data_IF_272811309139
#
_entry.id   IF_272811309139
#
_cell.length_a   1.000
_cell.length_b   1.000
_cell.length_c   1.000
_cell.angle_alpha   90.00
_cell.angle_beta   90.00
_cell.angle_gamma   90.00
#
_symmetry.space_group_name_H-M   'P 1'
#
loop_
_entity.id
_entity.type
_entity.pdbx_description
1 polymer ?
#
# COMPACT_ATOMS: atom_id res chain seq x y z
N UNK A 1 1.97 35.72 6.02
CA UNK A 1 1.87 34.25 5.22
C UNK A 1 1.59 33.61 6.44
N UNK A 2 1.13 32.59 6.17
CA UNK A 2 0.26 32.21 7.12
C UNK A 2 1.14 30.86 8.08
N UNK A 3 1.18 30.94 9.33
CA UNK A 3 1.72 30.21 10.36
C UNK A 3 1.85 28.33 9.64
N UNK A 4 3.26 27.92 10.04
CA UNK A 4 2.62 26.59 10.28
C UNK A 4 1.87 25.82 11.33
N UNK A 5 1.05 25.00 11.59
CA UNK A 5 0.55 24.48 12.36
C UNK A 5 1.37 23.58 13.42
N UNK A 6 0.97 23.67 15.07
CA UNK A 6 2.25 23.79 16.04
C UNK A 6 2.03 21.96 16.28
N UNK A 7 0.98 21.35 15.60
CA UNK A 7 0.20 20.19 15.86
C UNK A 7 0.16 19.38 14.79
N UNK A 8 0.12 18.07 14.22
CA UNK A 8 -0.43 17.22 13.03
C UNK A 8 -1.86 17.33 13.33
N UNK A 9 -2.36 17.68 12.59
CA UNK A 9 -4.44 17.63 11.98
C UNK A 9 -4.82 16.27 13.00
N UNK A 10 -6.25 16.75 13.42
CA UNK A 10 -6.61 15.14 13.61
C UNK A 10 -7.30 14.44 12.45
N UNK A 11 -7.20 12.98 11.51
CA UNK A 11 -7.49 13.03 10.66
C UNK A 11 -8.74 12.86 10.76
N UNK A 12 -9.65 13.15 11.90
CA UNK A 12 -10.75 12.63 11.70
C UNK A 12 -12.15 14.01 11.89
N UNK A 13 -10.69 15.26 11.80
CA UNK A 13 -11.27 16.53 11.86
C UNK A 13 -10.88 17.17 10.48
N UNK A 14 -11.88 18.13 9.97
CA UNK A 14 -11.55 17.71 7.98
C UNK A 14 -11.49 19.03 8.18
N UNK A 15 -10.66 20.44 8.94
CA UNK A 15 -10.48 21.50 8.39
C UNK A 15 -9.21 21.35 7.85
N UNK A 16 -8.72 21.05 6.88
CA UNK A 16 -7.14 21.39 5.95
C UNK A 16 -6.30 22.42 6.11
N UNK A 17 -5.65 22.35 7.01
CA UNK A 17 -4.45 24.13 6.34
C UNK A 17 -4.61 24.89 5.30
N UNK A 18 -4.81 26.07 5.40
CA UNK A 18 -4.68 26.39 3.91
C UNK A 18 -3.73 26.17 2.83
N UNK A 19 -1.89 26.17 4.18
CA UNK A 19 -0.99 25.48 2.85
C UNK A 19 -1.41 24.42 2.43
N UNK A 20 -1.64 23.36 3.16
CA UNK A 20 -1.86 21.64 2.63
C UNK A 20 -2.72 21.91 1.72
N UNK A 21 -3.71 22.89 1.77
CA UNK A 21 -4.71 23.06 0.35
C UNK A 21 -4.21 23.66 -1.06
N UNK A 22 -3.22 24.67 -0.47
CA UNK A 22 -2.48 25.03 -1.74
C UNK A 22 -1.35 24.25 -2.74
N UNK A 23 -1.12 23.32 -1.56
CA UNK A 23 -0.20 22.18 -2.14
C UNK A 23 -0.88 21.01 -2.89
N UNK A 24 -2.64 20.74 -2.32
CA UNK A 24 -3.07 20.12 -3.63
C UNK A 24 -3.74 20.42 -4.40
N UNK A 25 -3.82 21.81 -4.49
CA UNK A 25 -3.82 22.50 -6.04
C UNK A 25 -2.73 22.41 -6.92
N UNK A 26 -1.60 22.63 -6.08
CA UNK A 26 -0.43 22.17 -6.97
C UNK A 26 -0.09 20.66 -7.79
N UNK A 27 -0.89 19.75 -6.70
CA UNK A 27 -0.73 18.32 -7.32
C UNK A 27 -2.21 18.26 -8.34
N UNK A 28 -2.76 18.40 -7.90
CA UNK A 28 -4.33 18.92 -8.96
C UNK A 28 -3.71 18.99 -9.80
N UNK A 29 -3.31 20.41 -10.75
CA UNK A 29 -2.56 20.98 -11.54
C UNK A 29 -1.36 20.53 -12.15
N UNK A 30 -0.56 19.32 -11.50
CA UNK A 30 0.22 18.50 -12.28
C UNK A 30 -0.26 17.32 -12.41
N UNK A 31 -1.53 16.70 -12.24
CA UNK A 31 -2.15 15.37 -12.37
C UNK A 31 -2.85 16.04 -13.83
N UNK A 32 -3.41 17.29 -13.63
CA UNK A 32 -3.78 17.95 -15.24
C UNK A 32 -3.42 18.03 -16.74
N UNK A 33 -1.77 18.63 -15.85
CA UNK A 33 -0.86 18.63 -17.28
C UNK A 33 0.13 17.90 -17.26
N UNK A 34 0.50 16.24 -16.47
CA UNK A 34 0.88 15.58 -17.02
C UNK A 34 0.21 14.47 -17.56
N UNK A 35 0.10 13.48 -18.55
CA UNK A 35 -0.73 12.96 -19.18
C UNK A 35 -0.44 11.03 -18.44
N UNK A 36 1.58 10.85 -18.15
CA UNK A 36 1.16 9.95 -17.23
C UNK A 36 -0.06 9.98 -16.05
N UNK A 37 0.64 11.21 -15.02
CA UNK A 37 -0.36 11.53 -13.78
C UNK A 37 -1.66 11.42 -14.21
N UNK A 38 -2.12 11.27 -15.42
CA UNK A 38 -3.73 11.68 -15.61
C UNK A 38 -4.12 10.50 -15.84
N UNK A 39 -3.18 9.65 -16.97
CA UNK A 39 -3.89 8.04 -16.81
C UNK A 39 -3.68 7.34 -15.69
N UNK A 40 -2.46 7.30 -14.95
CA UNK A 40 -2.44 6.74 -13.42
C UNK A 40 -3.77 6.64 -12.35
N UNK A 41 -4.38 8.11 -12.52
CA UNK A 41 -5.22 8.40 -11.67
C UNK A 41 -6.61 8.61 -12.22
N UNK A 42 -6.62 8.42 -13.40
CA UNK A 42 -8.01 8.46 -14.63
C UNK A 42 -9.55 7.60 -13.94
N UNK A 43 -8.89 6.22 -13.19
CA UNK A 43 -10.20 5.62 -12.05
C UNK A 43 -9.97 5.85 -10.61
N UNK A 44 -9.98 7.37 -11.04
CA UNK A 44 -9.97 7.79 -9.50
C UNK A 44 -9.11 6.60 -7.98
N UNK A 45 -8.33 7.66 -7.18
CA UNK A 45 -7.66 7.42 -6.01
C UNK A 45 -7.42 8.22 -5.13
N UNK A 46 -7.29 7.67 -3.53
CA UNK A 46 -6.96 8.50 -2.94
C UNK A 46 -5.48 9.11 -2.90
N UNK A 47 -5.31 10.46 -2.88
CA UNK A 47 -4.43 11.06 -3.17
C UNK A 47 -3.83 11.77 -1.38
N UNK A 48 -2.39 11.91 -1.06
CA UNK A 48 -2.54 12.36 0.50
C UNK A 48 -1.48 13.44 -0.21
N UNK A 49 -1.38 14.52 0.85
CA UNK A 49 -0.67 15.70 0.61
C UNK A 49 -0.26 16.22 2.06
N UNK A 50 1.19 15.71 2.22
CA UNK A 50 1.59 16.44 3.45
C UNK A 50 2.92 17.81 3.45
N UNK A 51 3.00 18.52 4.20
CA UNK A 51 4.05 19.34 4.07
C UNK A 51 4.49 18.77 5.83
N UNK A 52 6.11 18.80 5.55
CA UNK A 52 7.13 18.50 6.13
C UNK A 52 8.47 19.22 6.49
N UNK A 53 8.68 19.28 7.55
CA UNK A 53 9.67 20.42 7.89
C UNK A 53 11.14 19.95 8.02
N UNK A 54 12.34 19.86 7.08
CA UNK A 54 13.35 19.60 7.50
C UNK A 54 14.38 20.32 8.48
N UNK A 55 15.85 19.52 9.02
CA UNK A 55 16.33 20.32 9.88
C UNK A 55 17.21 21.57 10.22
N UNK A 56 16.98 22.19 8.65
CA UNK A 56 17.37 23.76 7.99
C UNK A 56 15.81 24.24 8.36
N UNK A 57 14.89 24.14 8.43
CA UNK A 57 13.42 24.75 8.79
C UNK A 57 13.02 24.82 7.14
N UNK A 58 13.44 24.17 6.40
CA UNK A 58 12.82 24.54 5.01
C UNK A 58 11.54 23.18 4.73
N UNK A 59 10.73 24.03 4.45
CA UNK A 59 9.13 23.27 4.22
C UNK A 59 9.48 22.15 2.51
N UNK A 60 8.90 21.04 2.80
CA UNK A 60 8.48 20.04 1.75
C UNK A 60 7.47 19.59 1.64
N UNK A 61 6.87 19.72 0.65
CA UNK A 61 5.63 18.92 -0.04
C UNK A 61 5.47 17.60 -0.67
N UNK A 62 5.26 16.61 0.01
CA UNK A 62 5.00 15.43 0.08
C UNK A 62 4.04 14.78 -0.32
N UNK A 63 3.60 13.84 -1.87
CA UNK A 63 2.31 12.94 -2.20
C UNK A 63 2.68 11.96 -2.26
N UNK A 64 1.43 11.26 -2.28
CA UNK A 64 1.27 9.64 -1.64
C UNK A 64 -0.07 9.25 -2.83
N UNK A 65 -0.26 8.35 -2.85
CA UNK A 65 -1.49 7.48 -3.45
C UNK A 65 -0.99 6.27 -2.33
N UNK A 66 -2.89 5.65 -2.63
CA UNK A 66 -3.29 4.72 -1.98
C UNK A 66 -3.44 3.59 -2.97
N UNK A 67 -2.80 2.33 -2.52
CA UNK A 67 -2.88 1.15 -3.23
C UNK A 67 -1.61 1.25 -4.34
N UNK A 68 -1.69 1.07 -5.95
CA UNK A 68 -1.31 1.10 -6.77
C UNK A 68 -1.83 1.35 -7.80
N UNK A 69 -0.90 1.79 -9.19
CA UNK A 69 -2.01 2.55 -10.03
C UNK A 69 -1.34 1.76 -11.78
N UNK A 70 -1.87 1.87 -12.65
CA UNK A 70 -1.69 1.78 -13.99
C UNK A 70 -1.01 2.63 -14.65
N UNK A 71 0.85 2.30 -15.07
CA UNK A 71 1.68 3.00 -15.91
C UNK A 71 1.70 2.51 -16.69
N UNK A 72 2.89 2.54 -17.89
CA UNK A 72 3.03 2.05 -19.08
C UNK A 72 4.13 1.84 -18.64
N UNK A 73 4.34 0.40 -19.00
CA UNK A 73 6.06 -0.53 -18.47
C UNK A 73 7.52 -0.34 -19.14
N UNK A 74 8.19 -1.34 -19.05
CA UNK A 74 9.11 -1.13 -20.31
C UNK A 74 9.05 -1.35 -21.06
N UNK A 75 7.91 -2.43 -21.61
CA UNK A 75 7.74 -2.72 -22.81
C UNK A 75 6.74 -1.81 -23.98
N UNK A 76 6.31 -0.60 -23.09
CA UNK A 76 5.53 0.17 -23.30
C UNK A 76 3.69 -0.50 -22.69
N UNK A 77 3.87 -1.23 -22.71
CA UNK A 77 2.56 -1.92 -21.93
C UNK A 77 1.97 -1.72 -20.14
N UNK A 78 0.57 -1.08 -20.22
CA UNK A 78 0.01 -1.04 -18.95
C UNK A 78 0.63 -2.26 -18.39
N UNK A 79 0.97 -1.84 -16.78
CA UNK A 79 1.81 -2.29 -15.96
C UNK A 79 0.95 -2.20 -14.70
N UNK A 80 1.28 -2.53 -13.54
CA UNK A 80 0.73 -2.22 -12.00
C UNK A 80 1.87 -1.70 -11.41
N UNK A 81 1.94 -0.68 -10.83
CA UNK A 81 3.20 0.09 -10.37
C UNK A 81 2.73 0.85 -9.01
N UNK A 82 3.93 0.62 -8.08
CA UNK A 82 3.72 1.06 -6.53
C UNK A 82 4.46 2.73 -6.40
N UNK A 83 5.38 2.80 -7.58
CA UNK A 83 5.95 3.74 -7.57
C UNK A 83 5.54 4.63 -8.97
N UNK A 84 5.52 6.13 -8.59
CA UNK A 84 5.19 7.06 -9.55
C UNK A 84 6.25 8.18 -9.19
N UNK A 85 7.11 8.87 -10.69
CA UNK A 85 7.72 9.92 -10.25
C UNK A 85 6.76 10.93 -9.62
N UNK A 86 7.80 11.50 -8.21
CA UNK A 86 7.09 13.03 -7.21
C UNK A 86 6.25 12.80 -6.48
N UNK A 87 5.73 11.28 -6.21
CA UNK A 87 5.39 10.48 -4.96
C UNK A 87 6.33 9.57 -4.26
N UNK A 88 6.00 9.78 -3.05
CA UNK A 88 6.17 8.83 -2.02
C UNK A 88 6.54 7.61 -1.88
N UNK A 89 7.52 6.62 -2.33
CA UNK A 89 7.75 5.22 -2.09
C UNK A 89 6.90 4.55 -1.47
N UNK A 90 6.00 3.37 -1.71
CA UNK A 90 5.96 2.48 -0.38
C UNK A 90 5.87 1.57 0.32
N UNK A 91 5.76 1.45 1.37
CA UNK A 91 6.17 1.18 2.77
C UNK A 91 6.86 0.09 2.38
N UNK A 92 6.00 -1.24 1.63
CA UNK A 92 7.17 -2.52 1.60
C UNK A 92 5.81 -2.55 0.24
N UNK A 93 6.71 -3.08 -1.09
CA UNK A 93 6.70 -3.56 -2.23
C UNK A 93 5.95 -4.61 -2.49
N UNK A 94 4.66 -4.81 -2.38
CA UNK A 94 4.25 -5.78 -3.01
C UNK A 94 3.96 -6.72 -4.64
N UNK A 95 4.71 -5.70 -5.45
CA UNK A 95 4.34 -5.58 -6.76
C UNK A 95 5.38 -6.68 -7.22
N UNK A 96 6.31 -6.81 -6.23
CA UNK A 96 8.05 -7.39 -7.22
C UNK A 96 7.35 -8.41 -7.60
N UNK A 97 7.70 -8.95 -8.82
CA UNK A 97 7.48 -10.14 -9.43
C UNK A 97 8.27 -11.35 -9.19
N UNK A 98 9.69 -11.12 -8.31
CA UNK A 98 10.40 -11.89 -7.55
C UNK A 98 10.05 -12.17 -6.56
N UNK A 99 9.50 -11.34 -5.64
CA UNK A 99 9.26 -11.32 -4.09
C UNK A 99 8.30 -12.28 -3.74
N UNK A 100 8.27 -12.51 -2.61
CA UNK A 100 7.59 -13.37 -1.92
C UNK A 100 6.06 -13.69 -1.64
N UNK A 101 5.30 -12.47 -1.67
CA UNK A 101 4.03 -12.48 -2.07
C UNK A 101 3.78 -12.68 -3.29
N UNK A 102 4.36 -12.25 -4.50
CA UNK A 102 3.46 -12.01 -5.90
C UNK A 102 4.05 -13.92 -6.27
N UNK A 103 5.27 -14.39 -5.58
CA UNK A 103 5.23 -15.68 -5.46
C UNK A 103 4.06 -16.68 -4.97
N UNK A 104 3.83 -16.58 -3.51
CA UNK A 104 2.52 -17.09 -3.19
C UNK A 104 1.43 -16.51 -3.92
N UNK A 105 0.98 -15.65 -4.00
CA UNK A 105 0.06 -15.27 -4.94
C UNK A 105 0.03 -16.04 -6.54
N UNK A 106 0.90 -16.61 -6.83
CA UNK A 106 0.65 -17.56 -8.03
C UNK A 106 0.38 -19.05 -7.51
N UNK A 107 1.10 -19.33 -6.64
CA UNK A 107 0.60 -20.62 -5.85
C UNK A 107 -0.81 -20.90 -5.51
N UNK A 108 -1.20 -19.98 -5.11
CA UNK A 108 -3.08 -19.57 -4.51
C UNK A 108 -3.08 -19.24 -6.04
N UNK A 109 -3.36 -18.73 -6.69
CA UNK A 109 -3.73 -18.82 -8.04
C UNK A 109 -3.96 -20.27 -9.27
N UNK A 110 -2.50 -20.98 -8.87
CA UNK A 110 -2.53 -22.24 -9.48
C UNK A 110 -3.44 -23.39 -9.08
N UNK A 111 -3.68 -23.37 -7.26
CA UNK A 111 -4.19 -23.96 -6.83
C UNK A 111 -5.61 -23.79 -6.69
N UNK A 112 -5.93 -22.48 -7.20
CA UNK A 112 -7.43 -21.71 -7.18
C UNK A 112 -8.30 -22.61 -8.78
N UNK A 113 -7.03 -22.48 -9.77
CA UNK A 113 -7.51 -23.21 -10.71
C UNK A 113 -7.58 -24.84 -10.91
N UNK A 114 -6.92 -25.44 -10.55
CA UNK A 114 -6.76 -26.88 -10.33
C UNK A 114 -7.75 -27.03 -8.93
N UNK A 115 -8.67 -26.47 -7.91
CA UNK A 115 -9.40 -27.06 -7.23
C UNK A 115 -10.61 -26.82 -7.83
N UNK A 116 -10.73 -25.62 -9.09
CA UNK A 116 -11.97 -25.56 -10.06
C UNK A 116 -12.17 -26.48 -10.71
N UNK A 117 -11.09 -26.80 -11.40
CA UNK A 117 -11.20 -28.17 -12.28
C UNK A 117 -11.05 -29.12 -12.42
N UNK A 118 -10.89 -30.07 -10.83
CA UNK A 118 -11.44 -31.26 -10.12
C UNK A 118 -12.86 -31.10 -9.61
N UNK A 119 -13.51 -29.83 -8.76
CA UNK A 119 -14.63 -29.82 -8.63
C UNK A 119 -15.88 -29.83 -9.68
N UNK A 120 -15.09 -29.49 -11.01
CA UNK A 120 -16.47 -29.60 -11.96
C UNK A 120 -15.76 -30.93 -12.77
N UNK A 121 -15.64 -32.28 -12.42
CA UNK A 121 -15.19 -33.58 -12.77
C UNK A 121 -16.20 -34.39 -12.81
N UNK A 122 -16.68 -34.25 -11.40
CA UNK A 122 -18.01 -34.60 -11.36
C UNK A 122 -17.32 -36.42 -10.62
N UNK A 123 -18.34 -37.08 -9.42
CA UNK A 123 -18.22 -38.12 -8.80
C UNK A 123 -16.91 -38.89 -9.04
N UNK A 124 -15.94 -37.50 -8.06
CA UNK A 124 -14.32 -38.02 -7.70
C UNK A 124 -14.29 -39.59 -6.75
N UNK A 125 -13.24 -40.21 -7.39
CA UNK A 125 -12.48 -41.35 -6.52
C UNK A 125 -11.95 -40.64 -5.38
N UNK A 126 -12.00 -41.96 -4.33
CA UNK A 126 -11.51 -41.21 -3.12
C UNK A 126 -10.37 -40.58 -3.12
N UNK A 127 -9.23 -41.17 -3.87
CA UNK A 127 -8.14 -40.21 -4.20
C UNK A 127 -8.18 -38.82 -4.76
N UNK A 128 -8.76 -39.00 -5.50
CA UNK A 128 -9.49 -37.22 -6.09
C UNK A 128 -10.00 -36.74 -5.28
N UNK A 129 -10.83 -37.13 -4.62
CA UNK A 129 -11.61 -36.35 -3.32
C UNK A 129 -10.24 -36.17 -2.54
N UNK A 130 -9.28 -36.77 -1.78
CA UNK A 130 -8.33 -36.29 -0.92
C UNK A 130 -7.17 -35.63 -0.84
N UNK A 131 -6.89 -35.49 -2.85
CA UNK A 131 -6.68 -34.86 -3.20
C UNK A 131 -6.99 -33.34 -3.23
N UNK A 132 -8.22 -32.91 -3.66
CA UNK A 132 -8.86 -31.88 -3.53
C UNK A 132 -8.93 -31.58 -1.74
N UNK A 133 -9.01 -32.15 -0.93
CA UNK A 133 -8.98 -31.49 0.59
C UNK A 133 -7.29 -31.33 1.10
N UNK A 134 -6.71 -31.77 0.29
CA UNK A 134 -5.66 -30.99 0.79
C UNK A 134 -4.81 -30.09 -0.18
N UNK A 135 -5.43 -29.85 -1.54
CA UNK A 135 -5.14 -28.43 -2.32
C UNK A 135 -6.25 -27.09 -1.66
N UNK A 136 -7.35 -27.81 -0.88
CA UNK A 136 -8.28 -26.34 -0.18
C UNK A 136 -7.74 -26.25 1.17
N UNK A 137 -7.08 -27.11 1.85
CA UNK A 137 -5.79 -27.15 3.06
C UNK A 137 -4.57 -26.27 2.91
N UNK A 138 -4.09 -26.65 1.60
CA UNK A 138 -2.86 -25.76 1.13
C UNK A 138 -3.39 -24.15 1.10
N UNK A 139 -3.99 -23.97 -0.21
CA UNK A 139 -4.53 -22.98 -0.38
C UNK A 139 -4.96 -21.95 0.84
N UNK A 140 -5.53 -22.44 1.69
CA UNK A 140 -6.12 -21.56 3.15
C UNK A 140 -4.99 -21.39 3.88
N UNK A 141 -3.91 -22.56 4.51
CA UNK A 141 -2.85 -22.23 4.69
C UNK A 141 -1.69 -21.38 3.96
N UNK A 142 -1.45 -21.12 2.90
CA UNK A 142 -1.04 -20.17 2.10
C UNK A 142 -1.61 -18.58 2.27
N UNK A 143 -2.67 -18.94 2.41
CA UNK A 143 -3.65 -17.24 2.28
C UNK A 143 -3.45 -16.66 3.71
N UNK A 144 -3.56 -17.25 4.25
CA UNK A 144 -3.01 -17.33 6.04
C UNK A 144 -2.07 -16.70 6.12
N UNK A 145 -0.97 -17.25 5.31
CA UNK A 145 1.11 -17.26 5.62
C UNK A 145 0.70 -16.13 5.36
N UNK A 146 0.18 -15.66 4.25
CA UNK A 146 0.86 -14.05 3.30
C UNK A 146 0.36 -13.25 3.79
N UNK A 147 -0.88 -13.21 4.37
CA UNK A 147 -1.47 -11.85 4.97
C UNK A 147 -0.65 -11.52 6.52
N UNK A 148 -0.22 -12.52 6.93
CA UNK A 148 0.50 -12.60 8.10
C UNK A 148 1.83 -12.20 7.56
N UNK A 149 2.47 -12.78 6.58
CA UNK A 149 3.87 -12.19 5.87
C UNK A 149 4.11 -10.52 5.98
N UNK A 150 2.45 -9.59 4.84
CA UNK A 150 2.06 -8.84 4.61
C UNK A 150 2.75 -7.98 6.27
N UNK A 151 1.84 -8.12 7.27
CA UNK A 151 1.68 -7.32 8.31
C UNK A 151 3.22 -7.48 9.19
N UNK A 152 3.79 -8.12 9.18
CA UNK A 152 4.97 -8.56 9.76
C UNK A 152 6.03 -7.57 8.95
N UNK A 153 5.94 -7.70 7.61
CA UNK A 153 6.74 -6.80 6.66
C UNK A 153 6.57 -5.27 6.27
N UNK A 154 5.22 -5.31 7.03
CA UNK A 154 4.90 -3.40 6.46
C UNK A 154 5.61 -2.82 8.03
N UNK A 155 6.48 -2.53 8.18
CA UNK A 155 7.34 -1.89 9.28
C UNK A 155 7.30 -0.02 9.10
N UNK A 156 6.72 0.12 10.61
CA UNK A 156 6.15 1.69 10.38
C UNK A 156 7.27 2.28 11.19
N UNK A 157 8.18 3.46 10.88
CA UNK A 157 8.57 4.44 11.79
C UNK A 157 7.51 5.47 12.99
N UNK A 158 7.81 5.46 13.86
CA UNK A 158 7.27 6.56 14.56
C UNK A 158 8.02 8.11 14.94
N UNK A 159 7.25 8.90 15.38
CA UNK A 159 8.24 10.29 15.28
C UNK A 159 9.33 10.19 16.49
N UNK A 160 9.89 8.99 17.15
CA UNK A 160 11.04 8.61 17.96
C UNK A 160 11.64 7.94 17.21
N UNK A 161 11.71 7.40 15.85
CA UNK A 161 12.29 6.87 15.17
C UNK A 161 12.06 4.99 15.45
N UNK A 162 11.38 4.91 16.15
CA UNK A 162 11.11 3.56 16.47
C UNK A 162 10.20 2.47 15.39
N UNK A 163 10.58 1.38 15.35
CA UNK A 163 10.07 0.83 13.82
C UNK A 163 9.36 -0.66 14.62
N UNK A 164 8.33 -0.69 13.81
CA UNK A 164 6.76 -1.21 14.33
C UNK A 164 6.27 -1.83 13.37
N UNK A 165 6.29 -3.50 13.21
CA UNK A 165 5.40 -3.91 12.14
C UNK A 165 3.86 -3.55 12.47
N UNK A 166 3.11 -3.91 11.75
CA UNK A 166 1.62 -3.98 11.62
C UNK A 166 0.95 -4.93 12.44
N UNK A 167 1.36 -6.12 12.83
CA UNK A 167 1.25 -7.35 13.60
C UNK A 167 1.47 -6.71 14.92
N UNK A 168 2.66 -6.56 15.14
CA UNK A 168 2.92 -5.84 16.97
C UNK A 168 1.94 -4.63 16.77
N UNK A 169 1.50 -3.66 16.05
CA UNK A 169 1.05 -2.66 16.54
C UNK A 169 -1.08 -3.22 16.95
N UNK A 170 -1.51 -4.13 16.28
CA UNK A 170 -2.79 -4.60 15.97
C UNK A 170 -2.64 -5.78 17.03
N UNK A 171 -1.52 -6.51 17.76
CA UNK A 171 -1.64 -7.08 18.84
C UNK A 171 -1.54 -6.60 19.91
N UNK A 172 -0.94 -5.11 20.09
CA UNK A 172 -1.32 -4.05 21.33
C UNK A 172 -2.44 -3.14 21.31
N UNK A 173 -3.24 -3.63 19.91
CA UNK A 173 -4.72 -2.93 19.70
C UNK A 173 -6.00 -3.59 19.97
N UNK A 174 -5.28 -5.33 20.50
CA UNK A 174 -5.88 -6.07 21.17
C UNK A 174 -7.62 -6.95 19.48
N UNK A 175 -6.06 -7.05 18.44
CA UNK A 175 -7.21 -7.48 17.26
C UNK A 175 -6.48 -7.72 16.03
N UNK A 176 -6.80 -8.40 14.86
CA UNK A 176 -6.52 -8.71 13.80
C UNK A 176 -6.33 -7.43 12.70
N UNK A 177 -5.33 -6.64 12.27
CA UNK A 177 -5.69 -5.86 11.23
C UNK A 177 -6.47 -5.75 9.96
N UNK A 178 -7.06 -5.05 9.85
CA UNK A 178 -7.83 -5.08 8.50
C UNK A 178 -7.23 -5.03 7.44
N UNK A 179 -7.28 -5.57 6.29
CA UNK A 179 -7.29 -6.19 4.75
C UNK A 179 -6.73 -4.80 4.34
N UNK A 180 -5.56 -4.51 3.70
CA UNK A 180 -5.50 -3.43 3.10
C UNK A 180 -4.77 -1.86 4.27
N UNK A 181 -4.62 -3.02 5.45
CA UNK A 181 -3.90 -1.75 6.60
C UNK A 181 -2.01 -1.72 5.67
N UNK A 182 -2.00 -0.13 6.10
CA UNK A 182 -0.59 0.23 5.59
C UNK A 182 -0.40 0.64 4.30
N UNK A 183 -1.48 -0.01 3.34
CA UNK A 183 -1.21 0.35 1.68
C UNK A 183 -1.87 2.20 1.73
N UNK A 184 -2.56 2.80 2.59
CA UNK A 184 -3.30 4.30 2.51
C UNK A 184 -2.08 5.03 2.39
N UNK A 185 -2.71 5.96 1.72
CA UNK A 185 -1.57 7.57 1.70
C UNK A 185 -1.17 7.70 3.08
N UNK A 186 -1.54 8.26 3.93
CA UNK A 186 -0.82 8.34 5.22
C UNK A 186 0.39 7.90 6.16
N UNK A 187 0.09 6.51 5.87
CA UNK A 187 1.62 5.72 6.65
C UNK A 187 2.36 5.69 5.08
N UNK A 188 2.28 6.02 4.09
CA UNK A 188 3.50 6.09 3.79
C UNK A 188 4.36 7.44 3.20
N UNK A 189 3.68 8.68 3.61
CA UNK A 189 3.81 9.92 3.92
C UNK A 189 4.41 9.94 5.47
N UNK A 190 4.11 9.39 6.30
CA UNK A 190 4.34 9.21 7.75
C UNK A 190 5.75 8.51 7.70
N UNK A 191 5.73 7.73 6.85
CA UNK A 191 7.03 6.19 6.62
C UNK A 191 8.11 7.42 6.28
N UNK A 192 7.27 7.84 5.03
CA UNK A 192 8.63 8.68 4.33
C UNK A 192 9.32 9.95 5.18
N UNK A 193 8.37 10.69 5.62
CA UNK A 193 8.30 11.62 6.61
C UNK A 193 10.05 11.23 7.69
N UNK A 194 9.50 10.59 8.79
CA UNK A 194 10.31 10.04 9.51
C UNK A 194 11.45 9.24 9.18
N UNK A 195 11.11 8.75 7.91
CA UNK A 195 12.87 7.87 7.29
C UNK A 195 14.14 8.66 7.04
N UNK A 196 13.30 9.74 6.63
CA UNK A 196 14.59 11.04 5.96
C UNK A 196 14.78 11.98 7.12
N UNK A 197 14.36 12.21 8.46
CA UNK A 197 14.32 13.05 9.73
C UNK A 197 13.22 14.34 9.07
N UNK A 198 12.55 14.16 8.92
CA UNK A 198 11.81 15.29 8.00
C UNK A 198 10.59 15.13 10.04
N UNK A 199 10.16 16.67 9.92
CA UNK A 199 8.77 16.64 10.82
C UNK A 199 7.32 16.84 10.00
N UNK A 200 6.72 16.17 10.43
CA UNK A 200 5.50 16.12 9.61
C UNK A 200 4.13 17.36 10.34
#
# INVERSE_FOLDING_TARGET
MESLPERFNNPFRYAPHPLVREAAGRMLSRIDSDPLLRGAFSEGKMLGVMLAEDSSAGIHTLYAFSGSVTVPGPDGRPCLSNFLPGFVPPVCDLLDPEGRFKSGEREISELNFLIHKAEKAGNPSPEAAAELERMKSRRRELSEYLQKWIFDHYELLNARGERRSISSLAESAGGLPPGGTGDCALPKLLQYAYANGLKP
#
